data_IF_679746491500
#
_entry.id   IF_679746491500
#
_cell.length_a   1.000
_cell.length_b   1.000
_cell.length_c   1.000
_cell.angle_alpha   90.00
_cell.angle_beta   90.00
_cell.angle_gamma   90.00
#
_symmetry.space_group_name_H-M   'P 1'
#
loop_
_entity.id
_entity.type
_entity.pdbx_description
1 polymer ?
#
# COMPACT_ATOMS: atom_id res chain seq x y z
N UNK A 1 -12.83 15.53 -13.43
CA UNK A 1 -11.79 14.86 -14.05
C UNK A 1 -10.82 15.33 -13.48
N UNK A 2 -9.81 14.31 -13.26
CA UNK A 2 -9.02 14.55 -11.91
C UNK A 2 -7.22 15.36 -12.83
N UNK A 3 -6.80 14.20 -13.78
CA UNK A 3 -5.86 14.07 -14.89
C UNK A 3 -6.41 14.97 -15.40
N UNK A 4 -6.42 16.56 -15.30
CA UNK A 4 -6.25 17.98 -16.41
C UNK A 4 -4.86 17.87 -16.57
N UNK A 5 -4.83 18.06 -18.02
CA UNK A 5 -3.96 18.21 -18.62
C UNK A 5 -3.82 19.48 -19.31
N UNK A 6 -2.27 20.20 -19.17
CA UNK A 6 -2.01 21.32 -20.05
C UNK A 6 -0.67 21.46 -20.74
N UNK A 7 -0.66 21.42 -21.96
CA UNK A 7 0.36 21.70 -22.75
C UNK A 7 1.35 20.06 -22.57
N UNK A 8 0.37 19.19 -22.63
CA UNK A 8 1.12 17.62 -22.32
C UNK A 8 1.72 17.71 -21.10
N UNK A 9 1.88 18.36 -19.85
CA UNK A 9 1.89 18.02 -18.68
C UNK A 9 0.89 17.21 -17.55
N UNK A 10 0.75 16.50 -16.92
CA UNK A 10 0.25 15.48 -16.21
C UNK A 10 0.35 15.68 -15.18
N UNK A 11 -0.50 16.12 -14.39
CA UNK A 11 -0.91 16.21 -13.14
C UNK A 11 -0.98 14.61 -12.00
N UNK A 12 -0.21 14.34 -11.12
CA UNK A 12 -0.25 13.48 -9.57
C UNK A 12 0.36 11.87 -10.88
N UNK A 13 1.48 12.03 -11.46
CA UNK A 13 2.35 11.04 -12.22
C UNK A 13 2.54 10.01 -10.82
N UNK A 14 2.48 8.87 -11.13
CA UNK A 14 2.75 7.91 -10.32
C UNK A 14 4.55 8.29 -9.64
N UNK A 15 5.15 8.70 -10.37
CA UNK A 15 6.57 9.29 -9.55
C UNK A 15 6.87 10.77 -9.25
N UNK A 16 5.12 11.39 -8.90
CA UNK A 16 5.64 12.69 -8.59
C UNK A 16 4.43 12.69 -7.70
N UNK A 17 4.34 12.20 -6.61
CA UNK A 17 2.89 11.75 -5.85
C UNK A 17 2.85 13.16 -4.71
N UNK A 18 1.79 13.63 -5.02
CA UNK A 18 1.78 14.84 -3.75
C UNK A 18 0.73 13.95 -2.76
N UNK A 19 1.83 13.36 -2.10
CA UNK A 19 1.44 12.74 -0.70
C UNK A 19 0.32 13.12 0.37
N UNK A 20 0.91 14.50 0.60
CA UNK A 20 -0.17 15.53 1.66
C UNK A 20 -0.09 17.03 1.26
N UNK A 21 -1.79 17.04 0.60
CA UNK A 21 -1.77 18.33 0.18
C UNK A 21 -2.96 19.04 1.33
N UNK A 22 -1.99 20.07 1.27
CA UNK A 22 -2.60 21.30 2.86
C UNK A 22 -3.13 22.50 1.78
N UNK A 23 -3.06 22.55 0.59
CA UNK A 23 -3.30 23.65 -0.05
C UNK A 23 -5.32 23.99 -0.67
N UNK A 24 -5.66 22.71 -0.71
CA UNK A 24 -6.61 22.63 -1.23
C UNK A 24 -8.04 22.63 -0.73
N UNK A 25 -8.66 23.88 -0.96
CA UNK A 25 -9.97 24.63 -0.40
C UNK A 25 -11.26 23.62 -0.44
N UNK A 26 -11.70 23.12 -1.42
CA UNK A 26 -12.85 22.49 -1.65
C UNK A 26 -13.93 23.59 -2.39
N UNK A 27 -13.69 24.59 -2.87
CA UNK A 27 -14.70 25.72 -3.09
C UNK A 27 -14.37 26.05 -4.32
N UNK A 28 -15.21 27.08 -4.81
CA UNK A 28 -15.19 27.36 -6.71
C UNK A 28 -13.46 27.82 -6.78
N UNK A 29 -13.22 27.59 -8.08
CA UNK A 29 -11.95 28.07 -8.55
C UNK A 29 -11.00 27.12 -7.90
N UNK A 30 -11.30 25.88 -8.02
CA UNK A 30 -10.03 24.64 -7.66
C UNK A 30 -9.08 24.98 -8.51
N UNK A 31 -7.72 23.71 -7.91
CA UNK A 31 -6.65 23.57 -7.84
C UNK A 31 -6.60 23.05 -9.37
N UNK A 32 -5.82 23.22 -10.52
CA UNK A 32 -6.10 21.43 -11.27
C UNK A 32 -4.97 21.77 -11.42
N UNK A 33 -3.78 21.96 -11.48
CA UNK A 33 -2.19 21.33 -11.10
C UNK A 33 -2.05 20.70 -9.96
N UNK A 34 -2.73 20.24 -9.52
CA UNK A 34 -2.81 18.61 -8.71
C UNK A 34 -3.90 17.74 -8.90
N UNK A 35 -3.50 16.27 -8.96
CA UNK A 35 -4.61 15.58 -8.80
C UNK A 35 -4.49 14.64 -7.17
N UNK A 36 -4.95 15.51 -6.64
CA UNK A 36 -5.25 15.27 -5.07
C UNK A 36 -6.67 15.06 -5.14
N UNK A 37 -7.34 14.58 -3.61
CA UNK A 37 -8.45 14.69 -3.07
C UNK A 37 -9.08 16.08 -2.66
N UNK A 38 -8.10 16.84 -1.56
CA UNK A 38 -8.03 18.00 -0.92
C UNK A 38 -8.54 18.87 -2.19
N UNK A 39 -7.70 19.07 -3.39
CA UNK A 39 -8.08 20.07 -4.70
C UNK A 39 -9.62 20.34 -4.72
N UNK A 40 -10.19 19.28 -4.66
CA UNK A 40 -11.41 19.33 -4.90
C UNK A 40 -12.51 19.47 -3.52
N UNK A 41 -11.87 19.09 -2.59
CA UNK A 41 -12.92 18.30 -1.53
C UNK A 41 -12.70 19.06 -0.44
N UNK A 42 -11.57 19.73 0.08
CA UNK A 42 -10.83 20.75 0.88
C UNK A 42 -10.42 19.68 2.21
N UNK A 43 -9.60 20.06 3.17
CA UNK A 43 -9.31 19.64 4.03
C UNK A 43 -10.05 19.01 5.04
N UNK A 44 -11.70 19.53 5.32
CA UNK A 44 -12.12 19.57 6.57
C UNK A 44 -13.66 19.00 5.73
N UNK A 45 -13.62 17.83 4.80
CA UNK A 45 -15.20 17.43 3.97
C UNK A 45 -15.98 16.83 4.54
N UNK A 46 -16.03 16.23 5.88
CA UNK A 46 -16.65 15.73 6.96
C UNK A 46 -17.74 17.22 7.78
N UNK A 47 -19.05 16.89 7.37
CA UNK A 47 -19.93 17.98 8.50
C UNK A 47 -19.42 18.43 9.42
N UNK A 48 -19.14 19.51 10.14
CA UNK A 48 -19.15 19.69 11.33
C UNK A 48 -19.89 19.96 12.38
N UNK A 49 -21.20 18.74 12.30
CA UNK A 49 -22.45 18.69 12.89
C UNK A 49 -22.50 17.43 13.79
N UNK A 50 -21.19 16.56 14.32
CA UNK A 50 -21.03 15.44 15.21
C UNK A 50 -19.36 15.32 15.32
N UNK A 51 -19.55 15.15 16.59
CA UNK A 51 -17.74 15.00 17.51
C UNK A 51 -17.21 14.31 16.39
N UNK A 52 -18.20 12.63 15.93
CA UNK A 52 -17.35 11.65 14.81
C UNK A 52 -16.87 12.62 13.66
N UNK A 53 -17.33 13.38 12.88
CA UNK A 53 -17.23 13.96 11.81
C UNK A 53 -16.12 15.17 11.94
N UNK A 54 -16.31 15.90 13.38
CA UNK A 54 -14.85 16.34 13.63
C UNK A 54 -13.92 15.73 13.68
N UNK A 55 -13.62 14.47 14.16
CA UNK A 55 -12.66 14.01 14.64
C UNK A 55 -12.54 12.80 13.25
N UNK A 56 -13.01 12.86 12.03
CA UNK A 56 -12.94 12.38 10.81
C UNK A 56 -12.09 13.08 10.04
N UNK A 57 -12.59 14.77 10.51
CA UNK A 57 -11.77 15.64 9.71
C UNK A 57 -10.49 15.89 10.47
N UNK A 58 -10.19 15.34 12.14
CA UNK A 58 -8.58 15.60 12.23
C UNK A 58 -7.52 14.21 11.55
N UNK A 59 -8.42 13.04 11.44
CA UNK A 59 -7.49 12.02 10.97
C UNK A 59 -6.84 12.31 9.61
N UNK A 60 -6.99 13.17 8.86
CA UNK A 60 -6.51 13.92 7.84
C UNK A 60 -4.98 14.33 8.08
N UNK A 61 -4.88 14.75 9.34
CA UNK A 61 -3.50 14.86 9.74
C UNK A 61 -2.41 13.91 8.80
N UNK A 62 -3.11 12.68 9.54
CA UNK A 62 -1.94 11.42 9.83
C UNK A 62 -2.82 10.42 8.59
N UNK A 63 -3.79 10.51 8.17
CA UNK A 63 -4.27 9.44 7.21
C UNK A 63 -4.70 10.17 5.96
N UNK A 64 -4.17 9.57 4.42
CA UNK A 64 -4.80 9.88 3.50
C UNK A 64 -5.90 9.58 3.43
N UNK A 65 -6.74 10.31 2.50
CA UNK A 65 -8.04 10.13 1.68
C UNK A 65 -8.40 8.88 1.27
N UNK A 66 -7.94 8.36 0.36
CA UNK A 66 -7.30 6.99 -0.37
C UNK A 66 -7.46 6.06 0.90
N UNK A 67 -6.56 5.90 2.30
CA UNK A 67 -6.85 4.91 3.15
C UNK A 67 -8.46 4.61 3.68
N UNK A 68 -9.04 5.91 4.07
CA UNK A 68 -10.71 5.28 4.74
C UNK A 68 -11.29 5.15 2.94
N UNK A 69 -11.25 5.69 2.24
CA UNK A 69 -12.06 5.79 1.13
C UNK A 69 -11.82 4.41 0.03
N UNK A 70 -11.17 3.73 0.06
CA UNK A 70 -10.56 2.65 -0.58
C UNK A 70 -10.53 1.36 0.32
N UNK A 71 -11.48 0.97 0.71
CA UNK A 71 -11.39 -0.34 1.63
C UNK A 71 -10.76 -1.38 1.13
N UNK A 72 -10.69 -1.59 -0.33
CA UNK A 72 -10.45 -3.00 -0.93
C UNK A 72 -10.30 -2.39 -2.51
N UNK A 73 -9.12 -3.38 -2.70
CA UNK A 73 -8.73 -2.95 -4.37
C UNK A 73 -9.30 -4.18 -5.40
N UNK A 74 -8.97 -3.89 -6.29
CA UNK A 74 -9.97 -5.16 -7.85
C UNK A 74 -11.25 -5.47 -7.33
N UNK A 75 -12.27 -5.07 -6.96
CA UNK A 75 -13.60 -5.03 -6.83
C UNK A 75 -14.50 -4.83 -8.05
N UNK A 76 -15.43 -5.24 -8.45
CA UNK A 76 -16.06 -5.80 -9.23
C UNK A 76 -15.72 -6.64 -10.15
N UNK A 77 -15.33 -8.17 -9.65
CA UNK A 77 -15.27 -9.26 -10.44
C UNK A 77 -13.83 -9.42 -10.94
N UNK A 78 -13.62 -8.75 -11.02
CA UNK A 78 -11.65 -8.32 -11.73
C UNK A 78 -10.27 -8.79 -10.62
N UNK A 79 -10.02 -10.26 -10.71
CA UNK A 79 -9.03 -10.08 -9.86
C UNK A 79 -7.73 -9.37 -10.12
N UNK A 80 -6.66 -8.90 -9.02
CA UNK A 80 -5.53 -8.67 -9.26
C UNK A 80 -4.64 -9.55 -9.00
N UNK A 81 -3.08 -9.94 -9.67
CA UNK A 81 -2.13 -10.97 -9.32
C UNK A 81 -1.56 -10.10 -8.11
N UNK A 82 -1.22 -11.11 -7.07
CA UNK A 82 -0.35 -11.26 -5.51
C UNK A 82 0.78 -11.78 -5.96
N UNK A 83 1.06 -12.53 -6.49
CA UNK A 83 2.08 -13.98 -6.11
C UNK A 83 2.27 -14.18 -8.09
N UNK A 84 4.03 -14.03 -7.56
CA UNK A 84 4.21 -14.58 -9.54
C UNK A 84 5.88 -14.91 -9.47
N UNK A 85 5.84 -16.59 -9.56
CA UNK A 85 6.54 -17.18 -9.60
C UNK A 85 7.13 -17.27 -10.80
N UNK A 86 8.66 -16.99 -11.07
CA UNK A 86 9.44 -17.15 -12.46
C UNK A 86 9.82 -19.25 -12.07
N UNK A 87 10.46 -19.63 -10.93
CA UNK A 87 11.00 -20.08 -11.15
C UNK A 87 10.11 -22.07 -12.00
N UNK A 88 9.14 -22.07 -11.71
CA UNK A 88 8.34 -22.42 -12.55
C UNK A 88 7.97 -22.64 -13.60
N UNK A 89 8.16 -21.75 -14.47
CA UNK A 89 8.43 -21.29 -16.05
C UNK A 89 9.18 -22.36 -16.60
N UNK A 90 8.75 -22.30 -17.98
CA UNK A 90 9.58 -23.29 -18.95
C UNK A 90 8.92 -24.79 -18.74
N UNK A 91 7.80 -25.37 -18.63
CA UNK A 91 7.30 -26.90 -18.41
C UNK A 91 6.92 -26.65 -19.60
N UNK A 92 6.92 -27.63 -20.36
CA UNK A 92 6.42 -28.14 -21.50
C UNK A 92 5.59 -29.27 -21.60
N UNK A 93 4.36 -29.56 -22.52
CA UNK A 93 3.91 -30.53 -22.51
C UNK A 93 4.27 -30.96 -24.38
N UNK A 94 4.71 -31.94 -24.49
CA UNK A 94 5.32 -32.37 -26.24
C UNK A 94 5.95 -30.98 -26.46
N UNK A 95 7.21 -30.82 -25.92
CA UNK A 95 7.86 -29.46 -26.28
C UNK A 95 7.07 -28.63 -26.90
N UNK A 96 5.50 -28.51 -26.25
CA UNK A 96 4.85 -27.20 -26.55
C UNK A 96 4.41 -26.24 -25.21
N UNK A 97 4.42 -25.67 -25.38
CA UNK A 97 4.49 -24.26 -24.12
C UNK A 97 2.92 -24.10 -23.69
N UNK A 98 2.68 -24.14 -22.42
CA UNK A 98 1.16 -24.56 -22.60
C UNK A 98 0.97 -23.60 -21.04
N UNK A 99 0.07 -23.20 -21.21
CA UNK A 99 -1.02 -22.37 -20.09
C UNK A 99 -2.21 -23.36 -19.58
N UNK A 100 -2.39 -22.85 -18.11
CA UNK A 100 -3.64 -23.20 -17.00
C UNK A 100 -4.41 -22.09 -16.61
N UNK A 101 -5.74 -22.25 -16.88
CA UNK A 101 -6.54 -21.12 -16.09
C UNK A 101 -7.47 -22.09 -15.12
N UNK A 102 -6.45 -22.05 -13.68
CA UNK A 102 -7.43 -22.71 -12.49
C UNK A 102 -8.30 -21.27 -11.79
N UNK A 103 -7.80 -20.40 -11.94
CA UNK A 103 -8.81 -19.40 -11.52
C UNK A 103 -9.66 -18.48 -12.20
N UNK A 104 -11.11 -18.66 -11.80
CA UNK A 104 -12.54 -18.35 -12.43
C UNK A 104 -12.66 -17.03 -11.27
N UNK A 105 -12.52 -15.81 -11.75
CA UNK A 105 -12.97 -14.43 -11.38
C UNK A 105 -14.67 -14.47 -11.08
N UNK A 106 -15.03 -13.99 -9.93
CA UNK A 106 -16.21 -13.12 -9.44
C UNK A 106 -16.56 -12.66 -11.13
N UNK A 107 -16.26 -11.98 -12.56
CA UNK A 107 -17.13 -12.02 -13.66
C UNK A 107 -17.64 -13.15 -14.21
N UNK A 108 -16.94 -14.28 -13.57
CA UNK A 108 -16.96 -15.67 -14.61
C UNK A 108 -16.14 -16.29 -15.47
N UNK A 109 -15.20 -14.99 -15.66
CA UNK A 109 -13.85 -14.92 -17.24
C UNK A 109 -12.55 -15.82 -16.35
N UNK A 110 -11.63 -16.78 -16.84
CA UNK A 110 -11.17 -17.36 -16.56
C UNK A 110 -9.25 -16.47 -16.40
N UNK A 111 -8.61 -16.34 -15.32
CA UNK A 111 -7.47 -16.34 -15.07
C UNK A 111 -6.47 -17.42 -15.55
N UNK A 112 -5.46 -17.05 -16.27
CA UNK A 112 -4.23 -18.10 -16.33
C UNK A 112 -3.64 -18.25 -15.20
N UNK A 113 -3.25 -19.22 -14.17
CA UNK A 113 -2.94 -19.23 -13.17
C UNK A 113 -1.27 -20.00 -13.20
N UNK A 114 -1.34 -20.31 -14.62
CA UNK A 114 0.07 -20.92 -15.20
C UNK A 114 0.36 -20.67 -16.69
N UNK A 115 1.52 -20.37 -17.23
CA UNK A 115 2.40 -20.12 -18.71
C UNK A 115 3.54 -20.32 -18.75
N UNK A 116 3.97 -21.30 -19.71
CA UNK A 116 5.49 -21.72 -19.62
C UNK A 116 6.71 -20.60 -20.03
N UNK A 117 5.71 -19.42 -20.26
CA UNK A 117 6.43 -18.49 -20.73
C UNK A 117 7.09 -17.43 -19.36
N UNK A 118 6.08 -17.99 -17.83
CA UNK A 118 6.03 -16.55 -17.09
C UNK A 118 6.03 -17.45 -15.71
N UNK A 119 5.63 -18.87 -15.41
CA UNK A 119 5.63 -19.25 -14.19
C UNK A 119 4.18 -19.50 -14.02
N UNK A 120 3.98 -19.12 -12.97
CA UNK A 120 2.98 -19.58 -11.68
C UNK A 120 2.58 -18.60 -11.41
N UNK A 121 0.80 -18.16 -11.47
CA UNK A 121 0.49 -16.82 -10.68
C UNK A 121 -0.89 -17.45 -9.44
N UNK A 122 -0.50 -16.26 -8.56
CA UNK A 122 -1.37 -16.05 -7.79
C UNK A 122 -2.76 -15.01 -8.01
N UNK A 123 -3.71 -15.14 -7.96
CA UNK A 123 -4.89 -13.65 -7.86
C UNK A 123 -5.69 -13.62 -6.73
N UNK A 124 -6.50 -12.44 -6.55
CA UNK A 124 -7.09 -12.03 -5.03
C UNK A 124 -7.96 -10.85 -5.37
N UNK A 125 -9.12 -10.99 -5.15
CA UNK A 125 -10.27 -9.82 -5.92
C UNK A 125 -10.52 -9.39 -4.32
N UNK A 126 -11.20 -8.45 -4.03
CA UNK A 126 -11.62 -7.41 -2.83
C UNK A 126 -10.54 -7.63 -2.11
N UNK A 127 -9.36 -6.95 -2.49
CA UNK A 127 -8.06 -7.55 -1.59
C UNK A 127 -7.38 -5.84 -0.52
N UNK A 128 -7.68 -5.96 0.73
CA UNK A 128 -7.29 -5.27 1.25
C UNK A 128 -6.13 -4.94 1.12
N UNK A 129 -6.03 -3.07 1.19
CA UNK A 129 -4.37 -2.97 0.87
C UNK A 129 -3.47 -2.99 2.00
N UNK A 130 -2.06 -2.77 1.38
CA UNK A 130 -1.02 -3.21 2.46
C UNK A 130 -0.74 -1.40 2.81
N UNK A 131 -0.79 -1.07 4.31
CA UNK A 131 -0.74 0.32 4.47
C UNK A 131 0.83 0.83 4.91
N UNK A 132 0.73 2.24 4.74
CA UNK A 132 2.37 2.25 4.81
C UNK A 132 2.62 4.06 5.13
N UNK A 133 3.43 4.19 5.74
CA UNK A 133 3.46 5.75 5.98
C UNK A 133 4.55 6.23 5.13
N UNK A 134 3.31 7.04 4.01
CA UNK A 134 4.39 7.97 2.72
C UNK A 134 4.21 9.17 2.51
N UNK A 135 5.49 9.79 2.17
CA UNK A 135 5.75 11.56 1.67
C UNK A 135 5.85 11.78 1.00
N UNK A 136 5.06 10.73 -0.37
CA UNK A 136 5.20 11.16 -1.46
C UNK A 136 6.45 10.88 -2.03
N UNK A 137 7.30 10.35 -1.74
CA UNK A 137 8.64 9.71 -2.74
C UNK A 137 8.54 8.20 -2.40
N UNK A 138 9.02 7.59 -3.42
CA UNK A 138 9.00 6.32 -3.82
C UNK A 138 10.18 6.18 -4.14
N UNK A 139 11.28 4.57 -3.85
CA UNK A 139 12.86 4.65 -3.85
C UNK A 139 12.45 3.31 -4.75
N UNK A 140 13.60 3.33 -5.92
CA UNK A 140 13.52 2.44 -7.20
C UNK A 140 14.53 1.55 -7.02
N UNK A 141 14.87 0.33 -7.16
CA UNK A 141 15.89 -0.74 -6.97
C UNK A 141 16.23 -0.99 -8.52
N UNK A 142 17.37 0.03 -8.98
CA UNK A 142 17.73 -0.01 -10.45
C UNK A 142 18.85 -1.04 -10.83
N UNK A 143 19.35 -1.27 -11.95
CA UNK A 143 19.91 -2.41 -12.46
C UNK A 143 21.60 -2.59 -11.99
N UNK A 144 21.99 -1.39 -11.54
CA UNK A 144 23.25 -1.23 -10.58
C UNK A 144 23.17 -1.07 -9.65
N UNK A 145 21.93 -1.60 -8.85
CA UNK A 145 21.71 -1.83 -6.80
C UNK A 145 22.17 -3.48 -7.15
N UNK A 146 22.91 -3.35 -5.93
CA UNK A 146 23.55 -4.10 -5.48
C UNK A 146 22.79 -4.90 -4.01
N UNK A 147 22.29 -6.50 -4.22
CA UNK A 147 21.47 -6.47 -2.46
C UNK A 147 22.15 -7.75 -1.86
N UNK A 148 21.68 -8.24 -1.43
CA UNK A 148 21.93 -9.62 -0.08
C UNK A 148 21.24 -10.07 0.28
N UNK A 149 20.59 -11.73 -1.05
CA UNK A 149 19.82 -12.41 -1.65
C UNK A 149 19.38 -13.18 -0.04
N UNK A 150 20.70 -13.18 0.91
CA UNK A 150 20.77 -14.09 2.20
C UNK A 150 19.59 -13.39 3.10
N UNK A 151 19.43 -11.70 3.21
CA UNK A 151 18.89 -11.03 4.03
C UNK A 151 17.64 -10.84 3.98
N UNK A 152 16.87 -11.39 3.00
CA UNK A 152 15.84 -11.92 2.81
C UNK A 152 14.59 -11.25 1.64
N UNK A 153 13.55 -10.46 1.16
CA UNK A 153 12.75 -10.09 0.33
C UNK A 153 13.56 -8.89 -0.27
N UNK A 154 13.97 -8.88 -1.67
CA UNK A 154 14.44 -7.78 -1.88
C UNK A 154 13.09 -6.76 -2.88
N UNK A 155 13.17 -5.44 -2.20
CA UNK A 155 12.21 -4.50 -2.72
C UNK A 155 12.48 -4.12 -3.76
N UNK A 156 11.65 -3.97 -5.45
CA UNK A 156 11.91 -3.92 -6.24
C UNK A 156 11.79 -2.15 -6.67
N UNK A 157 10.70 -2.06 -5.68
CA UNK A 157 10.64 -0.58 -5.75
C UNK A 157 10.18 -0.84 -4.09
N UNK A 158 10.00 0.33 -3.39
CA UNK A 158 9.78 1.02 -2.01
C UNK A 158 8.99 2.42 -1.47
N UNK A 159 8.31 2.20 -0.76
CA UNK A 159 8.30 4.05 -0.45
C UNK A 159 8.95 4.71 1.15
N UNK A 160 9.15 6.10 1.12
CA UNK A 160 9.32 6.28 2.32
C UNK A 160 8.34 7.01 2.83
N UNK A 161 8.61 7.30 4.53
CA UNK A 161 7.74 7.48 5.17
C UNK A 161 7.67 7.33 6.95
N UNK A 162 7.79 8.20 7.91
CA UNK A 162 7.36 8.17 8.79
C UNK A 162 6.33 8.81 9.39
N UNK A 163 6.34 8.31 10.92
CA UNK A 163 5.12 8.43 11.62
C UNK A 163 5.70 10.00 12.47
N UNK A 164 6.71 10.49 12.17
CA UNK A 164 7.72 11.47 12.96
C UNK A 164 8.17 12.88 12.04
N UNK A 165 8.43 12.64 10.69
CA UNK A 165 8.33 13.47 9.97
C UNK A 165 7.63 15.02 9.60
N UNK A 166 6.37 14.69 9.68
CA UNK A 166 5.48 15.87 10.23
C UNK A 166 4.78 15.85 8.26
N UNK A 167 5.19 15.50 7.52
CA UNK A 167 4.92 15.31 5.77
C UNK A 167 4.29 14.10 5.77
N UNK A 168 4.47 13.17 6.02
CA UNK A 168 3.78 11.80 5.89
C UNK A 168 2.05 11.33 6.53
N UNK A 169 2.16 10.68 5.28
CA UNK A 169 0.72 9.90 5.77
C UNK A 169 0.62 8.84 5.60
N UNK A 170 -0.71 7.98 6.52
CA UNK A 170 -0.84 6.53 6.11
C UNK A 170 -1.42 6.22 4.16
N UNK A 171 -1.42 5.75 3.82
CA UNK A 171 -1.77 5.22 2.55
C UNK A 171 -1.21 3.89 2.54
N UNK A 172 -2.39 3.94 1.47
CA UNK A 172 -2.48 2.20 0.75
C UNK A 172 -1.94 2.32 -0.34
N UNK A 173 -1.31 0.33 -0.11
CA UNK A 173 -0.72 0.44 -1.31
C UNK A 173 -0.92 -0.96 -1.98
N UNK A 174 -1.35 -1.47 -3.20
CA UNK A 174 -0.98 -3.03 -3.41
C UNK A 174 0.68 -3.44 -3.62
N UNK A 175 0.73 -4.50 -2.93
CA UNK A 175 1.92 -4.79 -2.52
C UNK A 175 1.69 -6.37 -3.37
N UNK A 176 2.87 -6.43 -4.39
CA UNK A 176 3.16 -7.86 -5.42
C UNK A 176 3.96 -8.46 -4.89
N UNK A 177 4.20 -9.72 -4.56
CA UNK A 177 5.22 -10.55 -4.36
C UNK A 177 5.38 -11.40 -5.92
N UNK A 178 6.52 -11.81 -6.09
CA UNK A 178 7.27 -11.82 -6.99
C UNK A 178 8.92 -12.75 -7.02
N UNK A 179 9.10 -14.12 -7.64
CA UNK A 179 10.08 -14.62 -7.29
C UNK A 179 10.91 -14.29 -9.21
N UNK A 180 11.52 -13.43 -8.70
CA UNK A 180 12.15 -13.50 -9.98
C UNK A 180 13.58 -13.64 -10.23
N UNK A 181 14.45 -14.36 -11.65
CA UNK A 181 15.76 -14.36 -11.65
C UNK A 181 16.39 -13.69 -11.22
N UNK A 182 18.01 -13.82 -10.56
CA UNK A 182 18.79 -12.35 -10.17
C UNK A 182 20.26 -13.11 -10.79
N UNK A 183 21.21 -11.83 -11.14
CA UNK A 183 22.71 -12.81 -11.42
C UNK A 183 23.91 -13.36 -9.95
N UNK A 184 23.71 -14.21 -9.82
CA UNK A 184 24.17 -14.80 -8.72
C UNK A 184 25.35 -14.23 -8.29
N UNK A 185 26.24 -14.62 -9.36
CA UNK A 185 28.06 -13.86 -9.02
C UNK A 185 27.95 -12.36 -8.64
N UNK A 186 26.60 -11.57 -9.25
CA UNK A 186 27.27 -10.25 -8.99
C UNK A 186 26.27 -9.63 -7.47
N UNK A 187 24.88 -10.54 -7.70
CA UNK A 187 23.82 -10.07 -6.66
C UNK A 187 23.49 -8.82 -6.94
N UNK A 188 22.92 -8.77 -7.95
CA UNK A 188 22.27 -7.71 -9.31
C UNK A 188 21.00 -8.00 -9.57
N UNK A 189 20.27 -7.57 -9.92
CA UNK A 189 18.63 -7.54 -11.03
C UNK A 189 19.62 -8.05 -12.23
N UNK A 190 18.58 -8.88 -13.01
CA UNK A 190 18.88 -9.05 -14.95
C UNK A 190 18.03 -8.37 -15.23
N UNK A 191 18.56 -8.10 -16.79
CA UNK A 191 17.34 -8.00 -17.99
C UNK A 191 17.68 -9.46 -18.94
N UNK A 192 16.53 -10.11 -19.09
CA UNK A 192 16.13 -10.56 -19.88
C UNK A 192 15.54 -10.53 -21.47
N UNK A 193 16.33 -10.96 -22.61
CA UNK A 193 15.74 -11.21 -24.08
C UNK A 193 14.49 -11.81 -23.65
N UNK A 194 12.96 -11.41 -23.56
CA UNK A 194 11.83 -12.10 -23.21
C UNK A 194 10.94 -12.60 -24.55
N UNK A 195 11.76 -11.76 -25.81
CA UNK A 195 10.83 -11.85 -26.76
C UNK A 195 11.70 -11.70 -28.07
N UNK A 196 12.08 -12.65 -29.28
CA UNK A 196 12.19 -12.61 -30.13
C UNK A 196 11.88 -13.94 -31.49
N UNK A 197 12.28 -13.84 -32.39
CA UNK A 197 12.74 -14.45 -33.14
C UNK A 197 14.10 -15.33 -33.42
N UNK A 198 14.60 -15.67 -32.14
CA UNK A 198 15.98 -16.13 -32.04
C UNK A 198 15.89 -17.32 -30.67
N UNK A 199 17.61 -17.82 -31.12
CA UNK A 199 17.58 -19.17 -29.73
C UNK A 199 17.36 -18.49 -28.45
N UNK A 200 17.59 -17.06 -28.15
CA UNK A 200 18.31 -16.35 -26.96
C UNK A 200 16.71 -15.68 -26.36
N UNK A 201 15.52 -16.09 -27.21
CA UNK A 201 14.99 -15.67 -26.53
C UNK A 201 13.95 -16.70 -25.67
N UNK A 202 13.25 -15.52 -24.33
CA UNK A 202 12.90 -16.98 -23.53
C UNK A 202 11.51 -17.23 -24.32
N UNK A 203 10.86 -16.25 -24.38
CA UNK A 203 9.24 -17.10 -24.88
C UNK A 203 9.14 -18.19 -25.98
N UNK A 204 10.45 -18.61 -26.72
CA UNK A 204 10.17 -19.57 -27.15
C UNK A 204 11.13 -20.84 -26.70
N UNK A 205 12.05 -20.46 -26.35
CA UNK A 205 13.17 -21.58 -25.97
C UNK A 205 13.46 -21.88 -24.47
N UNK A 206 12.55 -21.15 -23.23
CA UNK A 206 12.53 -21.47 -21.81
C UNK A 206 13.82 -21.52 -21.02
N UNK A 207 15.05 -21.03 -21.77
CA UNK A 207 16.25 -20.67 -21.62
C UNK A 207 16.46 -19.53 -20.49
N UNK A 208 16.40 -19.59 -19.19
CA UNK A 208 17.17 -18.38 -18.56
C UNK A 208 18.35 -17.84 -18.77
N UNK A 209 19.53 -19.20 -18.90
CA UNK A 209 20.74 -18.20 -18.47
C UNK A 209 21.23 -17.23 -20.15
N UNK A 210 21.18 -18.00 -21.28
CA UNK A 210 20.56 -17.60 -22.51
C UNK A 210 20.09 -16.45 -22.92
N UNK A 211 18.66 -16.13 -22.13
CA UNK A 211 17.81 -15.34 -21.92
C UNK A 211 18.80 -13.78 -21.17
N UNK A 212 19.27 -14.28 -20.16
CA UNK A 212 19.77 -13.60 -19.43
C UNK A 212 20.86 -12.40 -19.73
N UNK A 213 21.99 -13.73 -20.55
CA UNK A 213 23.16 -13.26 -20.74
C UNK A 213 23.00 -12.31 -22.21
N UNK A 214 21.78 -12.80 -22.99
CA UNK A 214 21.56 -11.85 -24.31
C UNK A 214 21.13 -10.59 -23.89
N UNK A 215 20.23 -10.25 -22.56
CA UNK A 215 19.50 -9.07 -22.25
C UNK A 215 21.16 -8.63 -21.75
N UNK A 216 21.62 -8.74 -20.90
CA UNK A 216 22.84 -8.29 -20.28
C UNK A 216 23.47 -7.59 -21.38
N UNK A 217 24.07 -8.46 -22.56
CA UNK A 217 24.54 -8.27 -23.34
C UNK A 217 24.73 -7.24 -24.32
N UNK A 218 23.02 -6.53 -24.59
CA UNK A 218 22.37 -5.79 -25.34
C UNK A 218 22.46 -4.41 -24.75
N UNK A 219 22.42 -4.60 -23.18
CA UNK A 219 22.50 -3.28 -22.80
C UNK A 219 24.29 -2.76 -22.05
N UNK A 220 24.73 -3.65 -22.47
CA UNK A 220 26.17 -3.58 -21.76
C UNK A 220 26.72 -3.60 -20.68
N UNK A 221 25.98 -4.58 -19.68
CA UNK A 221 25.69 -4.85 -18.53
C UNK A 221 26.84 -6.29 -18.47
N UNK A 222 27.66 -6.54 -17.06
CA UNK A 222 28.16 -7.69 -17.00
C UNK A 222 26.85 -8.87 -16.42
N UNK A 223 27.77 -9.64 -16.66
CA UNK A 223 26.63 -10.86 -16.18
C UNK A 223 27.94 -12.08 -15.76
N UNK A 224 27.27 -12.47 -14.64
CA UNK A 224 28.21 -13.59 -13.92
C UNK A 224 28.52 -14.59 -14.74
N UNK A 225 27.36 -15.75 -15.51
CA UNK A 225 27.66 -16.73 -16.25
C UNK A 225 25.88 -17.62 -14.91
N UNK A 226 26.25 -16.89 -13.97
CA UNK A 226 24.93 -17.81 -13.14
C UNK A 226 24.15 -16.92 -12.47
N UNK A 227 22.87 -17.59 -12.43
CA UNK A 227 21.23 -17.00 -12.01
C UNK A 227 21.18 -18.09 -11.14
N UNK A 228 20.44 -17.20 -10.24
CA UNK A 228 19.39 -18.22 -9.03
C UNK A 228 17.99 -16.95 -8.98
N UNK A 229 17.08 -17.74 -7.93
CA UNK A 229 16.18 -16.61 -7.61
C UNK A 229 15.91 -16.14 -6.73
N UNK A 230 15.55 -14.59 -6.45
CA UNK A 230 14.89 -14.06 -5.48
C UNK A 230 13.55 -13.39 -5.24
N UNK A 231 13.29 -13.67 -4.24
CA UNK A 231 11.61 -13.30 -3.65
C UNK A 231 11.90 -11.88 -3.48
N UNK A 232 10.82 -11.08 -4.14
CA UNK A 232 10.96 -9.55 -3.87
C UNK A 232 9.45 -9.14 -3.86
N UNK A 233 9.72 -7.95 -3.03
CA UNK A 233 8.15 -6.73 -3.57
C UNK A 233 8.05 -5.68 -4.31
N UNK A 234 7.21 -5.65 -4.96
CA UNK A 234 6.72 -4.39 -5.11
C UNK A 234 5.46 -3.78 -4.76
N UNK A 235 5.25 -2.43 -4.78
CA UNK A 235 4.39 -1.44 -3.86
C UNK A 235 3.80 -0.68 -5.13
N UNK A 236 2.78 0.00 -4.90
CA UNK A 236 2.15 0.71 -5.78
C UNK A 236 0.91 1.36 -5.28
N UNK A 237 1.27 2.81 -4.98
CA UNK A 237 0.04 3.63 -4.08
C UNK A 237 -1.29 3.89 -4.58
N UNK A 238 -2.26 3.18 -3.96
CA UNK A 238 -3.79 2.99 -4.45
C UNK A 238 -4.61 4.26 -4.45
N UNK A 239 -4.48 4.96 -5.51
CA UNK A 239 -5.44 6.40 -5.79
C UNK A 239 -7.16 6.02 -6.84
N UNK A 240 -7.32 4.82 -6.98
CA UNK A 240 -8.63 4.70 -7.49
C UNK A 240 -9.73 4.13 -6.88
N UNK A 241 -11.06 3.33 -7.38
CA UNK A 241 -11.77 2.82 -7.18
C UNK A 241 -12.17 3.36 -5.19
N UNK A 242 -12.35 4.55 -5.57
CA UNK A 242 -12.90 5.38 -4.44
C UNK A 242 -14.50 4.95 -3.92
N UNK A 243 -14.55 4.15 -2.60
CA UNK A 243 -16.13 3.40 -2.57
C UNK A 243 -17.03 4.60 -2.62
N UNK A 244 -18.33 4.54 -2.58
CA UNK A 244 -19.29 5.31 -1.74
C UNK A 244 -19.13 5.40 -0.23
N UNK A 245 -19.42 7.11 0.22
CA UNK A 245 -19.01 6.91 1.71
C UNK A 245 -19.57 6.09 2.91
N UNK A 246 -20.60 5.34 2.48
CA UNK A 246 -21.26 4.42 3.40
C UNK A 246 -20.19 3.06 3.88
N UNK A 247 -19.76 2.90 2.47
CA UNK A 247 -18.74 1.70 2.13
C UNK A 247 -17.07 2.12 2.93
N UNK A 248 -16.82 3.48 3.01
CA UNK A 248 -15.48 4.25 3.69
C UNK A 248 -15.10 3.54 5.31
N UNK A 249 -13.95 3.30 5.31
CA UNK A 249 -13.36 2.59 6.80
C UNK A 249 -14.24 3.06 7.96
N UNK A 250 -14.89 2.42 8.68
CA UNK A 250 -15.73 2.92 10.13
C UNK A 250 -14.22 2.16 11.39
N UNK A 251 -14.13 3.50 12.32
CA UNK A 251 -13.20 3.68 13.20
C UNK A 251 -12.89 2.15 13.51
N UNK A 252 -13.92 1.17 14.43
CA UNK A 252 -13.45 -0.31 14.38
C UNK A 252 -12.77 -0.79 13.13
N UNK A 253 -12.39 -0.77 11.93
CA UNK A 253 -11.81 -1.35 11.05
C UNK A 253 -10.21 -1.16 11.82
N UNK A 254 -9.94 0.18 11.89
CA UNK A 254 -8.31 0.47 12.25
C UNK A 254 -8.00 0.50 13.60
N UNK A 255 -8.97 1.08 15.19
CA UNK A 255 -8.76 1.13 15.94
C UNK A 255 -8.85 -0.36 17.03
N UNK A 256 -8.82 -0.87 16.93
CA UNK A 256 -8.84 -2.77 16.94
C UNK A 256 -7.64 -3.44 17.09
N UNK A 257 -6.94 -3.89 17.77
CA UNK A 257 -5.98 -4.99 17.75
C UNK A 257 -5.72 -5.78 16.65
N UNK A 258 -6.26 -6.18 15.90
CA UNK A 258 -6.29 -7.45 14.60
C UNK A 258 -6.79 -6.39 13.42
N UNK A 259 -6.40 -5.41 13.47
CA UNK A 259 -7.66 -3.74 12.20
C UNK A 259 -6.10 -4.07 10.93
N UNK A 260 -6.67 -2.99 10.29
CA UNK A 260 -6.35 -2.32 9.42
C UNK A 260 -4.87 -2.11 9.40
N UNK A 261 -4.07 -1.45 10.30
CA UNK A 261 -3.08 -1.28 11.01
C UNK A 261 -2.45 -1.78 11.86
N UNK A 262 -2.47 -2.91 12.12
CA UNK A 262 -1.57 -3.71 12.79
C UNK A 262 -0.37 -3.68 12.66
N UNK A 263 0.45 -3.80 11.34
CA UNK A 263 1.59 -3.71 10.94
C UNK A 263 2.07 -2.39 11.05
N UNK A 264 1.43 -1.25 11.64
CA UNK A 264 1.79 -0.15 11.02
C UNK A 264 2.32 0.61 12.78
N UNK A 265 3.89 0.85 12.91
CA UNK A 265 4.56 1.52 14.06
C UNK A 265 4.70 2.95 14.38
N UNK A 266 5.35 3.77 15.36
CA UNK A 266 6.04 4.77 15.42
C UNK A 266 4.78 5.59 15.94
N UNK A 267 3.76 5.24 16.19
CA UNK A 267 2.65 6.01 16.80
C UNK A 267 2.03 5.02 18.32
N UNK A 268 1.10 5.79 18.87
CA UNK A 268 0.27 5.21 19.54
C UNK A 268 -1.67 5.33 18.88
N UNK A 269 -1.62 4.22 19.13
CA UNK A 269 -3.36 4.27 18.76
C UNK A 269 -3.83 3.89 19.02
N UNK A 270 -5.46 4.77 19.94
CA UNK A 270 -5.95 4.24 20.72
C UNK A 270 -7.13 2.85 20.71
N UNK A 271 -7.03 2.24 21.38
CA UNK A 271 -7.71 0.66 21.04
C UNK A 271 -7.21 -0.36 20.72
N UNK A 272 -6.01 -0.03 19.81
CA UNK A 272 -5.33 -1.11 19.03
C UNK A 272 -3.84 -1.39 20.24
N UNK A 273 -2.91 0.10 20.70
CA UNK A 273 -2.36 0.00 21.55
C UNK A 273 -2.48 0.14 23.06
N UNK A 274 -1.89 -0.18 23.92
CA UNK A 274 -2.31 -0.73 25.37
C UNK A 274 -0.59 0.12 26.06
N UNK A 275 -1.03 1.00 27.01
CA UNK A 275 0.40 1.31 27.81
C UNK A 275 -0.24 1.37 29.38
N UNK A 276 0.34 0.04 29.55
CA UNK A 276 0.33 0.03 31.74
C UNK A 276 0.58 1.27 32.26
N UNK A 277 0.74 2.25 31.96
CA UNK A 277 1.03 3.27 32.83
C UNK A 277 0.07 4.44 32.07
N UNK A 278 0.13 4.76 30.99
CA UNK A 278 -0.97 5.39 30.57
C UNK A 278 -2.35 5.61 31.05
N UNK A 279 -2.61 3.93 30.95
CA UNK A 279 -3.68 3.33 31.29
C UNK A 279 -4.11 3.37 32.59
N UNK A 280 -3.26 2.92 33.72
CA UNK A 280 -3.07 3.66 35.12
C UNK A 280 -3.34 4.89 35.31
N UNK A 281 -2.73 5.48 35.15
CA UNK A 281 -3.04 6.87 35.65
C UNK A 281 -4.44 7.66 34.95
N UNK A 282 -4.41 7.20 33.58
CA UNK A 282 -6.30 7.34 33.67
C UNK A 282 -6.89 7.10 33.99
N UNK A 283 -6.96 5.77 34.71
CA UNK A 283 -7.85 5.40 35.43
C UNK A 283 -7.63 6.20 36.44
N UNK A 284 -6.76 6.04 37.11
CA UNK A 284 -6.19 6.73 38.50
C UNK A 284 -7.19 8.58 38.80
N UNK A 285 -7.01 8.85 37.04
CA UNK A 285 -7.53 10.48 37.10
C UNK A 285 -8.53 10.49 37.32
N UNK A 286 -9.62 9.32 36.68
CA UNK A 286 -11.06 9.44 36.25
C UNK A 286 -11.57 8.74 37.64
N UNK A 287 -10.82 8.08 38.25
CA UNK A 287 -11.22 8.02 39.99
C UNK A 287 -10.94 8.92 40.99
N UNK A 288 -10.11 9.69 40.65
CA UNK A 288 -9.58 11.18 41.40
C UNK A 288 -10.70 12.15 41.42
N UNK A 289 -10.91 11.89 40.28
CA UNK A 289 -12.02 13.28 39.30
C UNK A 289 -13.30 12.75 40.09
N UNK A 290 -13.82 11.58 39.85
CA UNK A 290 -15.45 11.28 40.35
C UNK A 290 -15.19 11.60 42.42
N UNK A 291 -14.18 11.01 42.54
CA UNK A 291 -14.72 11.20 43.95
C UNK A 291 -14.37 12.61 44.63
N UNK A 292 -13.33 13.71 43.64
CA UNK A 292 -13.90 14.42 44.02
C UNK A 292 -15.45 15.19 44.05
N UNK A 293 -15.86 15.05 42.82
CA UNK A 293 -17.34 15.62 42.47
C UNK A 293 -18.16 14.64 43.81
N UNK A 294 -18.09 13.89 43.97
CA UNK A 294 -18.77 12.95 44.80
C UNK A 294 -18.50 14.01 46.31
N UNK A 295 -17.02 14.16 46.81
CA UNK A 295 -17.36 14.88 47.96
C UNK A 295 -17.71 16.10 48.37
N UNK A 296 -17.34 17.04 46.75
CA UNK A 296 -18.24 18.09 46.26
C UNK A 296 -19.74 18.20 46.35
N UNK A 297 -20.44 17.25 45.80
CA UNK A 297 -21.42 16.65 46.10
C UNK A 297 -22.31 16.93 47.64
N UNK A 298 -21.53 16.23 48.41
CA UNK A 298 -22.05 15.66 49.78
C UNK A 298 -21.32 16.90 50.64
N UNK A 299 -20.44 17.53 50.47
CA UNK A 299 -20.33 18.70 51.28
C UNK A 299 -21.70 19.97 50.96
N UNK A 300 -21.83 20.06 49.69
CA UNK A 300 -22.91 21.04 49.40
C UNK A 300 -24.57 20.42 50.02
N UNK A 301 -24.71 18.76 49.70
CA UNK A 301 -25.75 18.18 50.83
C UNK A 301 -25.89 18.48 52.21
N UNK A 302 -24.94 18.17 53.16
CA UNK A 302 -24.66 18.34 54.24
C UNK A 302 -24.74 19.81 54.81
N UNK A 303 -23.99 21.40 53.91
CA UNK A 303 -24.08 22.72 54.25
C UNK A 303 -25.24 23.36 53.69
N UNK A 304 -26.26 23.06 52.91
CA UNK A 304 -27.44 23.18 52.75
C UNK A 304 -28.46 22.82 54.48
N UNK A 305 -28.24 21.37 54.45
CA UNK A 305 -29.25 20.95 55.85
C UNK A 305 -28.82 21.89 57.13
N UNK A 306 -27.64 22.17 57.31
CA UNK A 306 -27.11 23.25 58.26
C UNK A 306 -28.01 24.48 58.29
N UNK A 307 -28.47 24.52 56.97
CA UNK A 307 -29.40 26.50 56.85
C UNK A 307 -30.52 25.87 56.98
N UNK A 308 -31.33 25.08 57.39
CA UNK A 308 -32.43 25.01 58.14
C UNK A 308 -32.75 24.26 59.07
#
# INVERSE_FOLDING_TARGET
>A
SCHVSDKHIWEGSRYDVVAKDTKGTGKPGQRRDVATCESCHGLQPHPNDSLSNIKLNNHIDRIACQTCHIPTIARGGVATMTDWDWRTAGKTKNGEGYKEKEYTQGDGEHRATYKSIKGDFKYAENLVPHYGWFNGQMIYTTIDTKFDPSKGVVDINSYVGSATDGKSRIWPFKQMHTVMPYDKGNNTLVYMHLWGEDENAYWGNYDFGNAIKAGMEKNNLPYSGEYDFVDTYSYWPITHMVAPKEDALTCNECHVKDGRMTDLKGFYMPGRDSNYWLDLLGIIAIITTLLAVIAHGLIRVVMNRKRD
#
